data_IF_744447886631
#
_entry.id   IF_744447886631
#
_cell.length_a   1.000
_cell.length_b   1.000
_cell.length_c   1.000
_cell.angle_alpha   90.00
_cell.angle_beta   90.00
_cell.angle_gamma   90.00
#
_symmetry.space_group_name_H-M   'P 1'
#
loop_
_entity.id
_entity.type
_entity.pdbx_description
1 polymer ?
#
# COMPACT_ATOMS: atom_id res chain seq x y z
N UNK A 1 47.97 14.38 3.72
CA UNK A 1 47.57 12.85 2.97
C UNK A 1 47.20 12.08 3.48
N UNK A 2 45.85 12.46 2.84
CA UNK A 2 45.13 10.69 3.22
C UNK A 2 43.70 11.40 2.03
N UNK A 3 43.81 10.86 1.27
CA UNK A 3 42.65 10.99 0.04
C UNK A 3 42.00 10.43 0.07
N UNK A 4 40.49 10.57 0.63
CA UNK A 4 39.68 10.15 0.29
C UNK A 4 38.11 10.55 0.40
N UNK A 5 37.50 11.50 0.34
CA UNK A 5 36.58 12.28 0.12
C UNK A 5 35.78 12.14 -1.20
N UNK A 6 34.92 11.30 -1.77
CA UNK A 6 34.27 11.22 -2.70
C UNK A 6 33.22 9.28 -2.48
N UNK A 7 32.73 9.44 -1.50
CA UNK A 7 31.89 8.76 -1.02
C UNK A 7 30.21 8.82 0.21
N UNK A 8 30.28 9.99 0.34
CA UNK A 8 29.42 10.74 1.49
C UNK A 8 27.94 11.18 0.91
N UNK A 9 27.81 11.42 -0.60
CA UNK A 9 26.48 12.00 -0.90
C UNK A 9 25.58 10.05 -1.47
N UNK A 10 25.49 9.28 -0.84
CA UNK A 10 24.61 8.02 -0.84
C UNK A 10 24.15 7.83 0.57
N UNK A 11 24.46 8.05 1.27
CA UNK A 11 24.42 7.49 2.56
C UNK A 11 22.75 7.75 3.12
N UNK A 12 21.78 8.59 2.82
CA UNK A 12 20.43 9.09 2.57
C UNK A 12 19.66 7.85 1.75
N UNK A 13 20.30 7.66 0.60
CA UNK A 13 19.50 6.94 -0.07
C UNK A 13 19.22 5.38 -0.13
N UNK A 14 20.33 4.71 0.48
CA UNK A 14 21.13 3.78 0.96
C UNK A 14 19.75 3.23 2.59
N UNK A 15 20.14 3.86 3.33
CA UNK A 15 18.98 4.08 3.88
C UNK A 15 17.77 3.81 4.18
N UNK A 16 17.46 4.92 3.15
CA UNK A 16 15.62 5.22 2.72
C UNK A 16 15.46 3.70 1.88
N UNK A 17 16.21 3.21 1.18
CA UNK A 17 15.93 1.80 0.39
C UNK A 17 15.89 0.66 1.00
N UNK A 18 16.79 1.10 2.37
CA UNK A 18 16.57 -0.51 3.38
C UNK A 18 14.85 -0.46 3.90
N UNK A 19 14.90 0.77 4.28
CA UNK A 19 13.22 0.82 5.27
C UNK A 19 12.41 0.59 4.16
N UNK A 20 12.51 1.19 2.84
CA UNK A 20 11.54 0.36 1.96
C UNK A 20 11.54 -1.22 1.68
N UNK A 21 12.51 -1.77 1.45
CA UNK A 21 12.83 -3.20 1.13
C UNK A 21 12.09 -3.68 2.56
N UNK A 22 12.36 -3.43 3.62
CA UNK A 22 12.22 -3.94 5.14
C UNK A 22 10.59 -3.88 5.00
N UNK A 23 10.08 -2.68 5.32
CA UNK A 23 8.56 -2.83 4.69
C UNK A 23 7.72 -3.43 3.74
N UNK A 24 8.63 -3.69 2.76
CA UNK A 24 7.68 -4.16 1.99
C UNK A 24 8.16 -5.70 2.05
N UNK A 25 9.01 -6.42 2.12
CA UNK A 25 9.19 -7.32 2.81
C UNK A 25 8.49 -8.22 4.37
N UNK A 26 8.50 -6.52 5.05
CA UNK A 26 7.28 -6.93 6.61
C UNK A 26 5.92 -7.63 6.05
N UNK A 27 5.16 -6.47 4.89
CA UNK A 27 3.79 -6.70 4.30
C UNK A 27 3.65 -7.92 3.57
N UNK A 28 4.49 -8.19 2.55
CA UNK A 28 4.91 -9.74 2.08
C UNK A 28 5.03 -11.01 3.21
N UNK A 29 5.55 -10.89 3.86
CA UNK A 29 5.54 -12.08 5.14
C UNK A 29 4.18 -12.11 5.66
N UNK A 30 3.60 -10.94 5.91
CA UNK A 30 2.08 -10.82 6.55
C UNK A 30 0.78 -11.50 5.98
N UNK A 31 1.08 -10.83 4.22
CA UNK A 31 -0.19 -11.27 3.49
C UNK A 31 -0.56 -12.13 3.79
N UNK A 32 -1.82 -12.59 3.57
CA UNK A 32 -2.60 -14.20 3.96
C UNK A 32 -4.02 -13.67 2.77
N UNK A 33 -4.26 -14.81 1.63
CA UNK A 33 -5.18 -15.06 1.16
C UNK A 33 -6.49 -14.66 1.69
N UNK A 34 -7.34 -13.46 0.98
CA UNK A 34 -8.43 -13.37 1.95
C UNK A 34 -9.60 -14.48 2.16
N UNK A 35 -9.60 -15.29 1.13
CA UNK A 35 -10.48 -16.27 2.04
C UNK A 35 -10.14 -17.36 2.50
N UNK A 36 -8.76 -17.55 3.06
CA UNK A 36 -8.30 -17.74 4.05
C UNK A 36 -8.62 -16.81 5.15
N UNK A 37 -8.54 -15.71 5.67
CA UNK A 37 -8.86 -14.71 6.98
C UNK A 37 -10.49 -14.94 6.90
N UNK A 38 -11.38 -15.20 5.88
CA UNK A 38 -12.74 -15.39 6.12
C UNK A 38 -12.94 -16.40 6.60
N UNK A 39 -12.33 -17.19 6.23
CA UNK A 39 -12.78 -18.80 6.76
C UNK A 39 -12.37 -18.80 8.39
N UNK A 40 -11.54 -18.17 9.00
CA UNK A 40 -11.26 -17.87 10.06
C UNK A 40 -12.18 -17.59 11.03
N UNK A 41 -12.73 -18.48 12.09
CA UNK A 41 -13.67 -18.06 13.45
C UNK A 41 -12.97 -16.87 14.35
N UNK A 42 -11.92 -16.96 14.27
CA UNK A 42 -11.04 -15.82 15.03
C UNK A 42 -10.82 -14.45 14.82
N UNK A 43 -11.30 -14.28 13.29
CA UNK A 43 -11.40 -13.07 12.45
C UNK A 43 -12.87 -12.25 13.23
N UNK A 44 -12.18 -10.83 13.68
CA UNK A 44 -13.49 -10.05 13.98
C UNK A 44 -14.25 -9.91 13.21
N UNK A 45 -15.93 -9.54 13.39
CA UNK A 45 -16.57 -9.94 12.15
C UNK A 45 -16.53 -8.32 11.32
N UNK A 46 -16.41 -7.38 12.10
CA UNK A 46 -16.01 -5.85 11.42
C UNK A 46 -15.07 -6.32 10.57
N UNK A 47 -13.82 -6.86 10.83
CA UNK A 47 -13.20 -7.32 9.76
C UNK A 47 -13.44 -8.15 8.75
N UNK A 48 -14.11 -9.33 8.67
CA UNK A 48 -15.08 -10.13 7.78
C UNK A 48 -15.84 -9.38 7.01
N UNK A 49 -16.49 -8.72 7.41
CA UNK A 49 -17.53 -7.63 6.87
C UNK A 49 -17.32 -6.57 5.86
N UNK A 50 -15.74 -6.18 5.91
CA UNK A 50 -15.11 -4.85 5.26
C UNK A 50 -14.26 -6.09 3.72
N UNK A 51 -13.90 -6.76 4.44
CA UNK A 51 -13.38 -8.00 3.71
C UNK A 51 -14.05 -8.85 2.53
N UNK A 52 -15.29 -9.13 3.05
CA UNK A 52 -16.64 -9.61 2.08
C UNK A 52 -16.98 -8.89 0.97
N UNK A 53 -17.42 -7.34 1.22
CA UNK A 53 -17.32 -6.07 0.47
C UNK A 53 -16.05 -5.55 -0.18
N UNK A 54 -15.28 -5.61 -0.32
CA UNK A 54 -14.08 -5.90 -0.84
C UNK A 54 -14.08 -6.87 -2.11
N UNK A 55 -14.52 -7.88 -1.57
CA UNK A 55 -14.30 -9.07 -2.70
C UNK A 55 -15.83 -8.73 -3.43
N UNK A 56 -16.92 -8.80 -3.44
CA UNK A 56 -18.47 -7.95 -3.97
C UNK A 56 -17.66 -6.99 -4.92
N UNK A 57 -16.97 -5.68 -4.59
CA UNK A 57 -16.40 -4.84 -5.41
C UNK A 57 -15.83 -5.50 -6.10
N UNK A 58 -14.33 -5.94 -5.63
CA UNK A 58 -13.82 -6.50 -6.68
C UNK A 58 -14.18 -7.92 -8.03
N UNK A 59 -15.23 -8.46 -7.53
CA UNK A 59 -16.14 -9.34 -8.59
C UNK A 59 -16.82 -8.45 -9.85
N UNK A 60 -17.68 -7.23 -8.85
CA UNK A 60 -18.25 -6.63 -9.89
C UNK A 60 -17.41 -5.93 -10.60
N UNK A 61 -16.50 -5.55 -10.52
CA UNK A 61 -15.00 -4.84 -11.26
C UNK A 61 -14.42 -5.53 -12.22
N UNK A 62 -14.91 -7.11 -12.06
CA UNK A 62 -14.03 -7.77 -13.26
C UNK A 62 -15.59 -8.20 -14.27
N UNK A 63 -16.80 -8.53 -13.32
CA UNK A 63 -17.72 -9.53 -14.21
C UNK A 63 -18.51 -8.61 -15.00
N UNK A 64 -18.78 -6.79 -14.23
CA UNK A 64 -19.49 -5.72 -14.90
C UNK A 64 -18.97 -4.60 -15.47
N UNK A 65 -17.60 -4.16 -14.88
CA UNK A 65 -16.80 -3.43 -15.52
C UNK A 65 -15.85 -3.71 -16.43
N UNK A 66 -15.64 -4.99 -17.08
CA UNK A 66 -14.53 -5.88 -17.69
C UNK A 66 -13.10 -5.12 -17.17
N UNK A 67 -13.04 -5.17 -16.18
CA UNK A 67 -11.93 -4.75 -15.78
C UNK A 67 -10.53 -5.87 -15.63
N UNK A 68 -9.34 -5.83 -15.85
CA UNK A 68 -8.52 -6.79 -15.89
C UNK A 68 -8.50 -7.44 -14.35
N UNK A 69 -8.57 -9.02 -14.56
CA UNK A 69 -8.78 -10.09 -13.50
C UNK A 69 -7.47 -10.17 -12.71
N UNK A 70 -6.74 -8.95 -12.17
CA UNK A 70 -5.16 -9.48 -11.21
C UNK A 70 -5.08 -9.42 -9.91
N UNK A 71 -4.39 -9.95 -9.79
CA UNK A 71 -4.03 -9.95 -8.49
C UNK A 71 -4.12 -9.21 -7.28
N UNK A 72 -5.08 -7.89 -7.67
CA UNK A 72 -5.12 -7.04 -6.71
C UNK A 72 -6.54 -6.76 -5.76
N UNK A 73 -6.75 -6.62 -4.69
CA UNK A 73 -7.49 -7.10 -3.35
C UNK A 73 -7.44 -8.81 -2.98
N UNK A 74 -6.66 -9.93 -3.46
CA UNK A 74 -6.57 -10.77 -3.22
C UNK A 74 -5.77 -11.28 -2.05
N UNK A 75 -5.31 -10.68 -1.44
CA UNK A 75 -4.31 -10.64 -0.45
C UNK A 75 -4.80 -9.62 0.87
N UNK A 76 -4.75 -9.77 2.13
CA UNK A 76 -5.36 -9.39 3.37
C UNK A 76 -3.73 -9.53 4.30
N UNK A 77 -3.28 -8.12 4.53
CA UNK A 77 -1.46 -7.82 6.01
C UNK A 77 -2.61 -6.87 6.81
N UNK A 78 -2.25 -7.72 8.31
CA UNK A 78 -2.97 -6.60 8.94
C UNK A 78 -1.21 -5.53 9.66
N UNK A 79 -1.43 -4.42 9.33
CA UNK A 79 -0.58 -3.37 9.11
C UNK A 79 -0.14 -3.24 11.20
N UNK A 80 -1.02 -3.50 11.94
CA UNK A 80 -0.68 -3.31 12.95
C UNK A 80 -0.71 -1.43 13.80
N UNK A 81 -1.29 -1.23 12.65
CA UNK A 81 -1.22 0.67 12.66
C UNK A 81 -3.20 0.67 11.70
N UNK A 82 -3.15 2.25 12.12
CA UNK A 82 -4.30 2.63 11.69
C UNK A 82 -4.24 2.49 10.37
N UNK A 83 -3.03 3.08 9.60
CA UNK A 83 -3.25 3.24 8.22
C UNK A 83 -1.92 3.31 7.56
N UNK A 84 -1.80 2.63 6.24
CA UNK A 84 -0.77 2.12 5.73
C UNK A 84 0.27 3.19 5.33
N UNK A 85 -0.53 4.40 4.56
CA UNK A 85 0.48 5.89 4.18
C UNK A 85 -0.75 6.79 4.53
N UNK A 86 0.13 7.96 5.16
CA UNK A 86 -0.16 9.52 5.03
C UNK A 86 0.19 10.08 3.53
N UNK A 87 -1.11 10.70 3.17
CA UNK A 87 -0.81 11.91 1.78
C UNK A 87 -1.18 12.90 2.18
N UNK A 88 -0.19 13.95 2.12
CA UNK A 88 -0.25 15.53 2.30
C UNK A 88 -0.44 15.89 0.99
N UNK A 89 -1.39 16.93 0.52
CA UNK A 89 -1.43 17.71 -0.79
C UNK A 89 -1.46 18.55 -0.56
N UNK A 90 -0.78 19.94 -0.65
CA UNK A 90 -0.89 21.39 -0.89
C UNK A 90 -1.73 21.89 -2.11
N UNK A 91 -2.33 22.77 -2.08
CA UNK A 91 -2.68 23.41 -3.05
C UNK A 91 -3.11 25.17 -2.61
N UNK A 92 -2.51 25.88 -3.23
CA UNK A 92 -3.13 27.42 -2.92
C UNK A 92 -3.79 27.88 -2.17
N UNK A 93 -3.92 28.58 -1.85
CA UNK A 93 -5.96 28.93 -1.00
C UNK A 93 -6.76 29.34 -1.96
N UNK A 94 -7.80 28.86 -2.02
CA UNK A 94 -9.11 29.05 -2.65
C UNK A 94 -9.00 28.67 -4.63
N UNK A 95 -7.94 27.74 -4.60
CA UNK A 95 -7.68 26.95 -6.03
C UNK A 95 -9.21 25.82 -5.77
N UNK A 96 -9.95 26.21 -6.84
CA UNK A 96 -10.41 24.84 -7.42
C UNK A 96 -10.66 24.26 -8.64
N UNK A 97 -9.52 24.84 -9.21
CA UNK A 97 -9.42 24.54 -10.85
C UNK A 97 -8.37 23.07 -10.45
N UNK A 98 -8.96 22.18 -11.60
CA UNK A 98 -7.78 20.26 -11.26
C UNK A 98 -6.36 21.42 -11.52
N UNK A 99 -5.79 20.89 -10.66
CA UNK A 99 -4.21 20.84 -10.51
C UNK A 99 -3.81 19.47 -11.46
N UNK A 100 -2.93 19.14 -12.47
CA UNK A 100 -2.25 18.02 -12.66
C UNK A 100 -0.61 18.05 -11.96
N UNK A 101 -0.29 16.62 -10.86
CA UNK A 101 0.62 16.53 -10.27
C UNK A 101 1.11 16.07 -11.18
N UNK A 102 2.24 16.62 -11.69
CA UNK A 102 3.59 15.80 -12.51
C UNK A 102 4.17 15.72 -11.74
N UNK A 103 4.49 14.46 -11.29
CA UNK A 103 5.39 13.61 -10.87
C UNK A 103 6.75 13.67 -11.50
N UNK A 104 8.12 14.15 -11.89
CA UNK A 104 9.03 13.83 -12.55
C UNK A 104 9.39 12.16 -12.41
#
# INVERSE_FOLDING_TARGET
MCGAGLFLAGCSNLAYYGAAARGQLDLWWRARPVEAVLADPATPPALQARLAQSQAARRFAVDVLALPDNASYRRYADLERPYAVWNVIATPPDSLSPGLSAHP
#
